data_IF_120111344017
#
_entry.id   IF_120111344017
#
_cell.length_a   1.000
_cell.length_b   1.000
_cell.length_c   1.000
_cell.angle_alpha   90.00
_cell.angle_beta   90.00
_cell.angle_gamma   90.00
#
_symmetry.space_group_name_H-M   'P 1'
#
loop_
_entity.id
_entity.type
_entity.pdbx_description
1 polymer ?
#
# COMPACT_ATOMS: atom_id res chain seq x y z
N UNK A 1 11.64 7.57 -12.82
CA UNK A 1 10.44 7.40 -12.16
C UNK A 1 9.15 6.94 -13.31
N UNK A 2 8.78 8.26 -14.22
CA UNK A 2 7.67 8.78 -15.13
C UNK A 2 8.66 7.15 -16.14
N UNK A 3 9.55 7.09 -16.37
CA UNK A 3 9.87 5.71 -17.45
C UNK A 3 9.16 4.35 -17.01
N UNK A 4 9.24 4.05 -15.39
CA UNK A 4 9.02 2.84 -14.93
C UNK A 4 6.73 2.71 -15.66
N UNK A 5 6.18 3.70 -15.35
CA UNK A 5 5.11 4.10 -15.64
C UNK A 5 4.82 3.76 -17.02
N UNK A 6 5.94 4.13 -17.94
CA UNK A 6 5.34 3.94 -18.98
C UNK A 6 5.41 3.32 -19.88
N UNK A 7 6.77 1.93 -18.81
CA UNK A 7 7.11 0.68 -19.57
C UNK A 7 5.58 -0.64 -19.83
N UNK A 8 5.64 -1.03 -20.95
CA UNK A 8 4.82 -2.04 -21.28
C UNK A 8 5.33 -3.07 -20.49
N UNK A 9 4.37 -3.84 -19.88
CA UNK A 9 4.04 -4.95 -18.97
C UNK A 9 5.04 -6.30 -19.78
N UNK A 10 5.43 -6.70 -19.25
CA UNK A 10 7.09 -7.85 -20.35
C UNK A 10 6.63 -8.86 -19.39
N UNK A 11 6.03 -9.77 -18.32
CA UNK A 11 5.52 -10.73 -17.53
C UNK A 11 3.90 -10.64 -17.37
N UNK A 12 3.84 -11.92 -17.23
CA UNK A 12 2.67 -12.77 -17.05
C UNK A 12 1.80 -12.06 -15.27
N UNK A 13 3.06 -11.34 -14.57
CA UNK A 13 2.44 -10.61 -13.22
C UNK A 13 2.24 -9.16 -13.78
N UNK A 14 3.15 -8.36 -14.38
CA UNK A 14 2.76 -7.47 -14.59
C UNK A 14 1.45 -7.36 -15.46
N UNK A 15 1.16 -7.89 -16.38
CA UNK A 15 -0.34 -7.52 -16.63
C UNK A 15 -1.21 -8.06 -15.74
N UNK A 16 -1.33 -8.90 -14.32
CA UNK A 16 -2.24 -8.42 -13.84
C UNK A 16 -1.76 -7.75 -12.79
N UNK A 17 -0.94 -7.23 -12.60
CA UNK A 17 -0.96 -5.81 -11.99
C UNK A 17 -1.93 -4.57 -12.28
N UNK A 18 -2.06 -4.31 -13.96
CA UNK A 18 -2.36 -3.58 -14.76
C UNK A 18 -3.58 -3.96 -14.60
N UNK A 19 -4.34 -5.23 -14.66
CA UNK A 19 -5.76 -5.81 -14.40
C UNK A 19 -6.05 -4.69 -13.46
N UNK A 20 -5.55 -5.32 -12.51
CA UNK A 20 -5.98 -5.20 -10.80
C UNK A 20 -6.10 -3.05 -10.72
N UNK A 21 -5.35 -2.69 -11.47
CA UNK A 21 -5.28 -0.95 -11.85
C UNK A 21 -6.65 -1.04 -11.93
N UNK A 22 -6.94 -1.54 -13.11
CA UNK A 22 -7.92 -1.12 -14.35
C UNK A 22 -9.39 -1.40 -13.63
N UNK A 23 -9.10 -3.24 -12.98
CA UNK A 23 -10.27 -3.36 -11.36
C UNK A 23 -10.87 -2.01 -10.37
N UNK A 24 -9.63 -1.42 -9.88
CA UNK A 24 -9.82 -0.10 -9.18
C UNK A 24 -10.82 1.35 -10.15
N UNK A 25 -9.91 1.20 -11.31
CA UNK A 25 -10.49 2.45 -11.94
C UNK A 25 -11.81 1.94 -12.40
N UNK A 26 -12.54 1.47 -13.01
CA UNK A 26 -13.86 0.52 -13.42
C UNK A 26 -14.44 0.79 -11.79
N UNK A 27 -13.99 -0.01 -10.63
CA UNK A 27 -14.53 0.22 -9.59
C UNK A 27 -15.38 1.79 -8.92
N UNK A 28 -14.30 2.56 -8.67
CA UNK A 28 -14.96 3.97 -8.75
C UNK A 28 -16.00 4.60 -9.82
N UNK A 29 -16.16 4.23 -10.84
CA UNK A 29 -16.96 4.41 -11.79
C UNK A 29 -18.25 3.61 -11.63
N UNK A 30 -17.84 2.71 -11.31
CA UNK A 30 -19.66 1.57 -10.59
C UNK A 30 -19.80 2.08 -9.51
N UNK A 31 -19.62 2.56 -8.20
CA UNK A 31 -19.59 3.26 -7.17
C UNK A 31 -20.73 4.66 -7.71
N UNK A 32 -19.32 5.33 -8.50
CA UNK A 32 -20.19 6.60 -8.78
C UNK A 32 -21.60 6.58 -9.60
N UNK A 33 -21.68 5.76 -10.00
CA UNK A 33 -23.53 5.35 -10.91
C UNK A 33 -24.47 4.57 -9.86
N UNK A 34 -23.68 3.68 -9.17
CA UNK A 34 -25.10 2.60 -8.32
C UNK A 34 -24.42 3.00 -7.13
N UNK A 35 -23.81 3.62 -6.40
CA UNK A 35 -23.67 3.60 -4.68
C UNK A 35 -23.45 5.05 -4.60
N UNK A 36 -22.99 5.37 -3.07
CA UNK A 36 -23.42 6.33 -2.80
C UNK A 36 -21.94 7.26 -3.39
N UNK A 37 -22.03 8.55 -3.32
CA UNK A 37 -20.89 9.81 -3.69
C UNK A 37 -19.88 9.63 -2.63
N UNK A 38 -20.08 8.93 -1.18
CA UNK A 38 -18.69 8.83 -0.38
C UNK A 38 -18.59 7.68 -0.44
N UNK A 39 -18.65 6.03 -1.50
CA UNK A 39 -18.56 4.95 -1.38
C UNK A 39 -17.59 5.40 -2.59
N UNK A 40 -17.87 5.93 -3.56
CA UNK A 40 -17.37 6.69 -4.91
C UNK A 40 -15.82 7.09 -4.41
N UNK A 41 -15.75 8.05 -3.40
CA UNK A 41 -14.91 8.65 -2.95
C UNK A 41 -13.61 7.89 -2.10
N UNK A 42 -14.43 6.78 -1.59
CA UNK A 42 -13.41 5.91 -0.66
C UNK A 42 -12.65 5.06 -1.60
N UNK A 43 -13.40 4.14 -2.92
CA UNK A 43 -12.67 3.79 -3.73
C UNK A 43 -11.42 4.68 -4.54
N UNK A 44 -11.89 5.79 -4.97
CA UNK A 44 -10.74 7.16 -5.47
C UNK A 44 -9.67 7.39 -4.92
N UNK A 45 -9.98 7.36 -3.15
CA UNK A 45 -8.77 7.45 -2.45
C UNK A 45 -7.69 5.84 -2.55
N UNK A 46 -8.20 5.06 -2.98
CA UNK A 46 -7.46 3.56 -2.97
C UNK A 46 -6.27 4.23 -4.58
N UNK A 47 -7.31 4.65 -5.53
CA UNK A 47 -6.35 4.83 -6.64
C UNK A 47 -4.82 5.49 -6.29
N UNK A 48 -4.20 6.03 -5.32
CA UNK A 48 -2.47 6.48 -5.61
C UNK A 48 -2.11 5.03 -4.80
N UNK A 49 -2.56 4.16 -3.98
CA UNK A 49 -2.09 2.87 -3.80
C UNK A 49 -2.20 1.98 -5.19
N UNK A 50 -2.79 1.92 -6.04
CA UNK A 50 -2.83 1.19 -7.27
C UNK A 50 -1.70 1.66 -8.28
N UNK A 51 -1.92 3.06 -8.02
CA UNK A 51 -0.47 3.09 -9.20
C UNK A 51 0.86 3.73 -9.05
N UNK A 52 1.06 3.71 -7.74
CA UNK A 52 2.82 4.23 -6.58
C UNK A 52 3.17 3.22 -7.32
N UNK A 53 3.03 1.93 -6.88
CA UNK A 53 4.19 0.57 -6.95
C UNK A 53 4.50 0.51 -8.65
N UNK A 54 3.72 1.26 -9.54
CA UNK A 54 4.57 1.34 -10.54
C UNK A 54 4.77 1.88 -10.83
N UNK A 55 5.22 3.16 -10.54
CA UNK A 55 6.13 4.65 -10.58
C UNK A 55 7.83 4.58 -9.79
N UNK A 56 7.43 3.45 -8.50
CA UNK A 56 8.35 2.89 -7.99
C UNK A 56 9.43 1.81 -8.31
N UNK A 57 8.66 1.30 -9.63
CA UNK A 57 9.47 0.17 -10.33
C UNK A 57 9.23 -1.30 -9.17
N UNK A 58 8.21 -1.18 -8.31
CA UNK A 58 7.97 -2.18 -7.65
C UNK A 58 7.94 -3.79 -8.70
N UNK A 59 8.20 -4.59 -7.74
CA UNK A 59 8.24 -6.24 -8.33
C UNK A 59 6.48 -6.49 -8.11
N UNK A 60 6.04 -7.32 -9.73
CA UNK A 60 4.51 -7.61 -9.80
C UNK A 60 3.45 -8.17 -8.61
N UNK A 61 4.33 -9.17 -8.01
CA UNK A 61 3.96 -9.46 -6.90
C UNK A 61 3.46 -8.57 -5.79
N UNK A 62 4.55 -7.79 -4.87
CA UNK A 62 4.29 -6.94 -4.22
C UNK A 62 3.00 -5.64 -4.93
N UNK A 63 3.17 -5.49 -5.90
CA UNK A 63 2.17 -4.62 -6.58
C UNK A 63 1.01 -5.23 -6.68
N UNK A 64 0.58 -6.36 -7.31
CA UNK A 64 -0.76 -7.55 -6.86
C UNK A 64 -0.88 -7.03 -5.67
N UNK A 65 -0.08 -7.20 -4.56
CA UNK A 65 -0.87 -7.45 -3.31
C UNK A 65 -1.11 -6.11 -2.49
N UNK A 66 -0.36 -4.82 -3.29
CA UNK A 66 -0.85 -3.66 -2.39
C UNK A 66 -2.10 -3.36 -3.17
N UNK A 67 -2.47 -3.51 -4.78
CA UNK A 67 -3.83 -3.45 -5.33
C UNK A 67 -5.20 -4.11 -4.56
N UNK A 68 -4.64 -5.40 -4.40
CA UNK A 68 -5.82 -6.29 -3.97
C UNK A 68 -6.26 -5.80 -2.81
N UNK A 69 -5.28 -5.61 -1.56
CA UNK A 69 -5.23 -5.29 -0.26
C UNK A 69 -6.37 -3.88 0.17
N UNK A 70 -6.00 -3.19 -1.21
CA UNK A 70 -6.59 -1.64 -1.03
C UNK A 70 -8.09 -1.79 -1.26
N UNK A 71 -8.17 -2.84 -2.51
CA UNK A 71 -9.62 -2.67 -3.05
C UNK A 71 -10.37 -3.68 -2.25
N UNK A 72 -9.71 -4.09 -1.27
CA UNK A 72 -10.41 -5.34 -0.81
C UNK A 72 -10.71 -4.64 0.61
N UNK A 73 -10.12 -3.69 1.14
CA UNK A 73 -10.33 -2.94 2.33
C UNK A 73 -11.24 -1.96 1.61
N UNK A 74 -11.41 -0.93 0.21
CA UNK A 74 -12.20 -0.24 0.08
C UNK A 74 -13.89 -0.80 -0.43
N UNK A 75 -13.75 -1.85 -1.00
CA UNK A 75 -14.97 -2.77 -1.38
C UNK A 75 -15.34 -2.99 -0.21
N UNK A 76 -14.64 -3.54 0.90
CA UNK A 76 -15.21 -4.01 2.70
C UNK A 76 -16.39 -2.92 2.55
N UNK A 77 -15.32 -1.55 2.52
CA UNK A 77 -16.47 -0.22 3.07
C UNK A 77 -17.82 0.01 2.10
N UNK A 78 -17.85 -0.29 0.99
CA UNK A 78 -18.70 -0.02 0.37
C UNK A 78 -19.83 -1.05 0.72
N UNK A 79 -20.15 -2.50 0.83
CA UNK A 79 -20.65 -3.00 1.02
C UNK A 79 -20.62 -3.22 2.55
N UNK A 80 -20.68 -2.26 3.80
CA UNK A 80 -20.96 -2.36 4.96
C UNK A 80 -20.43 -3.37 5.38
N UNK A 81 -19.21 -4.22 5.09
CA UNK A 81 -18.47 -5.61 5.58
C UNK A 81 -17.80 -5.02 6.74
N UNK A 82 -17.82 -3.77 7.21
CA UNK A 82 -17.32 -3.40 8.77
C UNK A 82 -18.01 -3.22 9.65
N UNK A 83 -19.38 -3.17 9.27
CA UNK A 83 -20.68 -3.15 10.19
C UNK A 83 -20.96 -4.59 10.02
N UNK A 84 -21.38 -5.33 9.02
CA UNK A 84 -22.20 -6.63 9.07
C UNK A 84 -21.21 -7.46 10.25
N UNK A 85 -19.68 -7.43 9.74
CA UNK A 85 -18.62 -8.82 10.61
C UNK A 85 -17.59 -7.42 10.96
N UNK A 86 -17.36 -7.19 12.15
CA UNK A 86 -16.40 -6.19 12.94
C UNK A 86 -15.12 -6.95 13.06
N UNK A 87 -15.28 -7.65 13.18
CA UNK A 87 -14.13 -8.87 13.24
C UNK A 87 -13.26 -8.47 12.01
N UNK A 88 -13.53 -8.53 11.26
CA UNK A 88 -13.03 -8.07 9.43
C UNK A 88 -11.91 -6.90 9.69
N UNK A 89 -12.26 -6.01 10.48
CA UNK A 89 -11.68 -4.60 10.48
C UNK A 89 -9.97 -4.82 10.93
N UNK A 90 -9.90 -5.71 12.20
CA UNK A 90 -8.72 -6.03 12.61
C UNK A 90 -7.83 -6.67 11.56
N UNK A 91 -8.48 -7.80 10.62
CA UNK A 91 -7.07 -8.37 9.75
C UNK A 91 -6.71 -7.11 8.88
N UNK A 92 -7.69 -6.33 8.36
CA UNK A 92 -8.24 -5.52 7.40
C UNK A 92 -6.54 -4.05 7.77
N UNK A 93 -6.62 -4.08 9.50
CA UNK A 93 -5.73 -2.71 9.64
C UNK A 93 -4.20 -3.44 9.64
N UNK A 94 -4.54 -4.62 10.22
CA UNK A 94 -3.44 -5.27 10.17
C UNK A 94 -2.23 -5.50 8.73
N UNK A 95 -2.92 -5.55 7.50
CA UNK A 95 -2.55 -6.38 6.40
C UNK A 95 -2.33 -5.02 5.42
N UNK A 96 -3.70 -4.15 5.43
CA UNK A 96 -3.26 -2.86 4.42
C UNK A 96 -2.14 -1.99 5.14
N UNK A 97 -2.09 -1.67 6.56
CA UNK A 97 -0.65 -0.78 7.65
C UNK A 97 0.15 -1.08 6.68
N UNK A 98 0.60 -2.98 7.14
CA UNK A 98 1.89 -3.04 6.17
C UNK A 98 2.44 -2.99 5.21
N UNK A 99 1.14 -3.81 3.98
CA UNK A 99 1.71 -2.77 2.93
C UNK A 99 1.66 -1.73 2.54
N UNK A 100 1.13 -0.80 2.83
CA UNK A 100 1.01 0.67 2.52
C UNK A 100 2.19 1.50 3.34
N UNK A 101 2.85 0.66 4.78
CA UNK A 101 4.34 1.19 5.06
C UNK A 101 5.34 0.72 4.44
N UNK A 102 5.51 -0.42 3.54
CA UNK A 102 5.87 -1.13 3.69
C UNK A 102 6.64 -0.03 1.74
N UNK A 103 5.25 0.03 1.02
CA UNK A 103 5.00 1.55 -0.22
C UNK A 103 5.55 1.99 -0.11
N UNK A 104 5.33 2.99 1.51
CA UNK A 104 5.46 4.38 2.00
C UNK A 104 7.43 3.80 1.87
N UNK A 105 7.83 3.18 2.70
CA UNK A 105 9.36 3.00 2.75
C UNK A 105 10.18 3.04 1.64
N UNK A 106 9.48 2.10 0.42
CA UNK A 106 10.06 2.21 -1.03
C UNK A 106 9.60 3.41 -1.60
N UNK A 107 8.93 4.27 -1.03
CA UNK A 107 8.45 5.72 -2.00
C UNK A 107 9.67 6.18 -1.01
N UNK A 108 10.22 6.68 0.22
CA UNK A 108 11.18 7.25 0.58
C UNK A 108 12.82 7.00 0.60
N UNK A 109 12.84 5.84 -0.11
CA UNK A 109 14.15 5.40 -0.80
C UNK A 109 14.47 5.56 -2.18
N UNK A 110 13.25 5.85 -2.88
CA UNK A 110 13.43 6.62 -4.71
C UNK A 110 13.69 8.23 -4.20
N UNK A 111 13.39 8.64 -2.94
CA UNK A 111 13.15 9.75 -2.73
C UNK A 111 14.92 10.00 -2.23
N UNK A 112 15.63 9.46 -1.93
CA UNK A 112 17.07 9.34 -1.29
C UNK A 112 16.62 9.72 0.47
N UNK A 113 15.93 9.14 0.87
CA UNK A 113 15.68 9.40 2.51
C UNK A 113 16.42 8.39 3.43
N UNK A 114 15.77 7.42 2.44
CA UNK A 114 16.51 6.08 3.39
C UNK A 114 17.26 5.26 2.24
N UNK A 115 17.85 4.15 2.41
CA UNK A 115 18.37 3.26 1.37
C UNK A 115 18.11 2.11 1.54
N UNK A 116 17.40 1.76 0.12
CA UNK A 116 16.67 0.21 -0.16
C UNK A 116 17.10 -0.88 -0.18
N UNK A 117 16.43 -1.58 -0.04
CA UNK A 117 16.42 -3.30 0.24
C UNK A 117 17.35 -3.59 -0.74
N UNK A 118 18.59 -3.34 -0.07
CA UNK A 118 19.86 -4.05 -1.37
C UNK A 118 21.02 -3.03 -1.62
N UNK A 119 20.70 -2.23 -0.71
CA UNK A 119 22.07 -0.82 -1.47
C UNK A 119 22.81 -0.97 0.20
N UNK A 120 24.26 -0.67 -0.57
CA UNK A 120 25.48 -1.49 0.47
C UNK A 120 25.27 -0.99 2.01
N UNK A 121 24.49 0.38 1.49
CA UNK A 121 24.22 1.08 3.45
C UNK A 121 23.13 0.68 3.96
N UNK A 122 21.82 -0.37 3.35
CA UNK A 122 21.03 -0.99 3.87
C UNK A 122 20.71 -1.61 5.22
N UNK A 123 20.29 -1.60 6.63
CA UNK A 123 20.43 -1.79 7.55
C UNK A 123 19.11 -2.41 7.68
N UNK A 124 18.91 -3.92 7.70
CA UNK A 124 18.00 -4.20 8.13
C UNK A 124 17.54 -3.68 9.60
N UNK A 125 17.91 -3.74 10.46
CA UNK A 125 17.11 -2.82 11.79
C UNK A 125 16.89 -1.21 11.30
N UNK A 126 17.03 -0.70 10.40
CA UNK A 126 16.85 0.40 9.73
C UNK A 126 15.23 0.47 9.28
N UNK A 127 15.52 -0.49 8.08
CA UNK A 127 14.64 -1.04 7.59
C UNK A 127 13.05 -1.04 8.40
N UNK A 128 13.25 -2.52 9.17
CA UNK A 128 12.52 -2.98 10.31
C UNK A 128 11.67 -1.79 11.48
N UNK A 129 12.78 -0.66 11.67
CA UNK A 129 12.35 0.43 12.53
C UNK A 129 11.57 1.52 11.97
N UNK A 130 11.81 2.15 10.74
CA UNK A 130 11.07 3.20 10.07
C UNK A 130 10.06 2.59 9.22
N UNK A 131 10.07 1.55 8.81
CA UNK A 131 8.79 0.53 8.35
C UNK A 131 7.57 0.66 9.36
N UNK A 132 7.81 0.39 10.69
CA UNK A 132 7.24 0.28 11.67
C UNK A 132 6.94 1.99 12.08
N UNK A 133 7.46 2.49 12.10
CA UNK A 133 7.25 4.03 12.58
C UNK A 133 6.53 4.72 11.08
N UNK A 134 6.44 3.98 9.91
CA UNK A 134 5.53 4.66 9.07
C UNK A 134 3.87 4.16 9.01
N UNK A 135 3.92 2.49 9.53
CA UNK A 135 2.88 2.51 9.98
C UNK A 135 2.22 2.86 10.99
N UNK A 136 2.69 3.61 11.94
CA UNK A 136 2.07 3.64 12.80
C UNK A 136 1.78 5.01 12.52
N UNK A 137 2.56 6.00 11.76
CA UNK A 137 1.75 7.41 11.05
C UNK A 137 0.95 7.55 10.20
N UNK A 138 1.01 6.57 9.16
CA UNK A 138 -0.27 5.74 8.76
C UNK A 138 -1.56 5.55 8.88
N UNK A 139 -1.55 4.42 10.17
CA UNK A 139 -2.73 4.38 10.99
C UNK A 139 -3.24 5.53 11.50
N UNK A 140 -2.64 6.44 12.44
CA UNK A 140 -2.64 7.38 12.78
C UNK A 140 -3.21 8.48 11.41
N UNK A 141 -2.90 8.56 10.48
CA UNK A 141 -3.48 9.44 9.40
C UNK A 141 -4.96 8.80 9.17
N UNK A 142 -4.83 7.61 9.19
CA UNK A 142 -6.34 6.92 8.68
C UNK A 142 -7.19 7.30 10.03
N UNK A 143 -6.61 6.99 10.93
CA UNK A 143 -7.83 7.69 12.34
C UNK A 143 -8.42 8.98 12.56
N UNK A 144 -7.45 9.68 12.36
CA UNK A 144 -8.23 11.24 11.58
C UNK A 144 -8.74 11.10 10.40
N UNK A 145 -8.72 10.35 9.13
CA UNK A 145 -9.66 10.01 8.23
C UNK A 145 -11.23 10.05 8.73
N UNK A 146 -11.32 8.99 9.34
CA UNK A 146 -12.22 8.57 9.82
C UNK A 146 -13.03 9.29 10.91
N UNK A 147 -12.21 9.92 12.00
CA UNK A 147 -12.82 11.09 12.70
C UNK A 147 -13.25 12.19 11.67
N UNK A 148 -12.80 12.72 10.91
CA UNK A 148 -13.33 13.46 9.38
C UNK A 148 -14.73 13.17 8.84
N UNK A 149 -14.69 11.53 8.57
CA UNK A 149 -16.16 11.14 8.24
C UNK A 149 -16.94 11.58 9.37
N UNK A 150 -16.62 10.85 10.32
CA UNK A 150 -17.56 10.49 11.55
C UNK A 150 -17.92 12.78 11.54
N UNK A 151 -17.32 13.54 11.91
CA UNK A 151 -17.65 14.78 12.13
C UNK A 151 -18.22 15.72 10.47
N UNK A 152 -18.48 14.97 9.78
CA UNK A 152 -18.97 15.68 8.51
C UNK A 152 -20.04 14.94 7.93
N UNK A 153 -20.39 13.62 7.97
CA UNK A 153 -21.20 12.23 6.84
C UNK A 153 -21.45 11.46 7.80
N UNK A 154 -21.50 11.86 9.58
CA UNK A 154 -22.45 11.52 10.18
C UNK A 154 -22.61 9.70 10.44
N UNK A 155 -21.89 8.81 9.39
CA UNK A 155 -22.11 7.24 9.41
C UNK A 155 -20.90 6.30 9.77
N UNK A 156 -19.84 7.26 10.41
CA UNK A 156 -18.68 6.38 11.18
C UNK A 156 -18.84 6.70 12.70
N UNK A 157 -18.56 5.31 13.54
CA UNK A 157 -18.77 5.05 14.20
C UNK A 157 -17.31 4.80 15.39
N UNK A 158 -16.81 5.98 15.83
CA UNK A 158 -15.12 5.98 16.30
C UNK A 158 -15.26 6.30 17.37
N UNK A 159 -14.88 5.32 18.26
CA UNK A 159 -14.36 5.20 19.41
C UNK A 159 -12.94 5.16 19.86
N UNK A 160 -12.60 5.45 21.41
CA UNK A 160 -10.79 5.26 21.62
C UNK A 160 -10.13 4.00 21.27
N UNK A 161 -11.38 2.77 22.20
CA UNK A 161 -11.03 1.57 22.10
C UNK A 161 -10.43 0.95 20.41
N UNK A 162 -11.61 1.38 19.71
CA UNK A 162 -11.75 0.63 18.54
C UNK A 162 -9.99 2.04 17.91
N UNK A 163 -10.07 2.62 17.81
CA UNK A 163 -8.90 4.22 17.37
C UNK A 163 -7.72 3.29 17.87
N UNK A 164 -7.08 2.90 19.13
CA UNK A 164 -5.89 2.79 19.71
C UNK A 164 -5.19 1.51 19.05
N UNK A 165 -6.67 0.77 19.34
CA UNK A 165 -6.42 -1.16 18.73
C UNK A 165 -6.02 -1.27 17.48
N UNK A 166 -6.46 0.12 16.49
CA UNK A 166 -6.47 -0.04 15.03
C UNK A 166 -5.04 0.45 14.61
N UNK A 167 -4.88 1.59 15.54
CA UNK A 167 -3.14 1.75 15.39
C UNK A 167 -2.52 0.71 16.20
N UNK A 168 -2.39 0.08 16.87
CA UNK A 168 -1.80 -1.28 17.58
C UNK A 168 -1.48 -1.97 16.79
N UNK A 169 -2.54 -2.53 15.99
CA UNK A 169 -2.93 -3.67 14.88
C UNK A 169 -1.99 -3.06 13.76
N UNK A 170 -2.31 -2.25 13.38
CA UNK A 170 -1.72 -1.57 12.08
C UNK A 170 -0.04 -1.65 12.42
N UNK A 171 0.28 -1.04 13.00
CA UNK A 171 1.91 -0.94 13.92
C UNK A 171 2.24 -2.19 14.05
N UNK A 172 1.89 -3.27 14.23
CA UNK A 172 1.95 -4.85 14.29
C UNK A 172 2.32 -5.20 13.12
N UNK A 173 1.41 -5.21 11.87
CA UNK A 173 1.11 -4.85 10.87
C UNK A 173 2.47 -4.82 9.80
N UNK A 174 2.65 -3.11 10.15
CA UNK A 174 3.97 -2.67 9.58
C UNK A 174 5.36 -3.41 10.44
N UNK A 175 5.05 -4.10 11.85
CA UNK A 175 6.83 -4.52 12.33
C UNK A 175 7.11 -5.60 11.66
N UNK A 176 6.03 -6.15 11.61
CA UNK A 176 5.82 -7.64 10.50
C UNK A 176 6.55 -7.29 8.84
N UNK A 177 5.54 -6.65 8.61
CA UNK A 177 5.85 -5.99 6.81
C UNK A 177 7.36 -5.45 6.99
N UNK A 178 7.84 -4.65 8.14
CA UNK A 178 9.40 -4.32 8.19
C UNK A 178 10.59 -5.09 8.57
N UNK A 179 9.94 -6.67 8.84
CA UNK A 179 10.98 -8.00 8.68
C UNK A 179 11.04 -8.61 7.45
N UNK A 180 9.86 -8.50 6.83
CA UNK A 180 9.85 -9.45 5.69
C UNK A 180 10.34 -8.68 4.95
N UNK A 181 10.29 -7.30 4.33
CA UNK A 181 10.77 -6.10 3.38
C UNK A 181 12.42 -6.72 3.78
N UNK A 182 13.09 -6.57 4.76
CA UNK A 182 14.71 -6.42 5.31
C UNK A 182 15.16 -7.96 4.58
N UNK A 183 14.26 -8.92 4.80
CA UNK A 183 14.98 -10.75 4.08
C UNK A 183 14.20 -10.82 2.39
N UNK A 184 13.51 -9.47 2.10
CA UNK A 184 12.80 -10.18 0.09
C UNK A 184 13.19 -8.85 -0.38
N UNK A 185 13.85 -8.69 -2.13
CA UNK A 185 13.74 -7.65 -2.37
C UNK A 185 11.80 -7.56 -2.89
N UNK A 186 12.00 -6.21 -2.91
CA UNK A 186 10.70 -5.47 -3.43
C UNK A 186 10.68 -4.79 -4.94
N UNK A 187 11.57 -4.08 -5.03
CA UNK A 187 11.94 -3.56 -6.28
C UNK A 187 12.84 -4.40 -7.56
N UNK A 188 11.90 -4.41 -8.49
CA UNK A 188 12.68 -4.86 -9.68
C UNK A 188 14.20 -3.91 -10.42
N UNK A 189 15.35 -4.87 -10.54
CA UNK A 189 16.39 -4.07 -10.68
C UNK A 189 16.18 -3.66 -12.20
N UNK A 190 16.92 -2.89 -12.80
CA UNK A 190 16.42 -2.22 -14.30
C UNK A 190 17.97 -3.09 -14.70
N UNK A 191 17.69 -3.28 -16.24
CA UNK A 191 18.26 -4.06 -16.94
C UNK A 191 19.34 -3.87 -17.54
N UNK A 192 19.53 -2.39 -17.24
CA UNK A 192 21.24 -1.51 -17.22
C UNK A 192 22.04 -2.05 -16.33
N UNK A 193 21.73 -2.40 -15.11
CA UNK A 193 22.86 -2.62 -14.22
C UNK A 193 23.25 -3.63 -13.91
N UNK A 194 22.76 -5.09 -14.81
CA UNK A 194 23.25 -5.95 -15.08
C UNK A 194 24.14 -5.87 -16.19
N UNK A 195 23.61 -5.38 -17.02
CA UNK A 195 25.00 -4.65 -18.28
C UNK A 195 26.18 -4.07 -18.06
N UNK A 196 26.17 -3.42 -17.31
CA UNK A 196 27.11 -2.38 -16.76
C UNK A 196 27.91 -3.25 -15.19
N UNK A 197 27.13 -4.06 -14.57
CA UNK A 197 28.12 -5.15 -13.86
C UNK A 197 29.14 -5.70 -14.80
N UNK A 198 28.32 -6.60 -15.83
CA UNK A 198 29.19 -7.39 -16.98
C UNK A 198 30.69 -6.94 -17.18
N UNK A 199 30.34 -5.11 -17.50
CA UNK A 199 31.58 -4.50 -18.09
C UNK A 199 32.89 -4.73 -17.25
N UNK A 200 32.18 -4.09 -16.09
CA UNK A 200 33.28 -4.25 -14.79
C UNK A 200 34.38 -5.25 -13.95
N UNK A 201 34.08 -6.51 -15.40
CA UNK A 201 34.84 -7.67 -14.63
C UNK A 201 35.55 -8.12 -15.58
N UNK A 202 36.39 -6.96 -16.35
CA UNK A 202 38.26 -7.04 -16.70
C UNK A 202 39.24 -6.83 -16.13
#
# INVERSE_FOLDING_TARGET
MVENFLRAPRSAGAVVADAVRLVGLVSVVVAAIWFEPTDAGILALALPALVVPRFLGARPAFDIVTGVTVLVAAWSNVIDLYRTFPAWDIPMHLVATGVLATLAYLAAGRFDVVPLPGDPDFRRRTGVVVTTAFGLALSAVWEMVEWLGKTFVDSILVTYDDTIGDMAVGGVGALVAGILMARVRLVARDAADDAAGVTRGR
#
